data_IF_488553239158
#
_entry.id   IF_488553239158
#
_cell.length_a   1.000
_cell.length_b   1.000
_cell.length_c   1.000
_cell.angle_alpha   90.00
_cell.angle_beta   90.00
_cell.angle_gamma   90.00
#
_symmetry.space_group_name_H-M   'P 1'
#
loop_
_entity.id
_entity.type
_entity.pdbx_description
1 polymer ?
#
# COMPACT_ATOMS: atom_id res chain seq x y z
N UNK A 1 -13.04 0.53 8.81
CA UNK A 1 -13.97 -0.58 8.37
C UNK A 1 -14.44 -0.52 7.56
N UNK A 2 -14.33 -1.46 6.36
CA UNK A 2 -15.21 -2.15 5.17
C UNK A 2 -16.20 -2.97 5.57
N UNK A 3 -17.68 -2.40 5.74
CA UNK A 3 -18.47 -2.78 6.12
C UNK A 3 -19.81 -3.09 4.51
N UNK A 4 -19.95 -3.96 4.38
CA UNK A 4 -21.23 -4.56 3.70
C UNK A 4 -22.47 -4.10 4.76
N UNK A 5 -23.40 -3.16 4.98
CA UNK A 5 -24.34 -3.20 5.99
C UNK A 5 -25.64 -3.88 5.61
N UNK A 6 -26.14 -4.82 7.38
CA UNK A 6 -27.17 -4.80 6.67
C UNK A 6 -27.93 -4.11 7.99
N UNK A 7 -28.69 -3.52 8.25
CA UNK A 7 -29.59 -3.04 9.04
C UNK A 7 -29.94 -3.67 10.81
N UNK A 8 -29.17 -3.39 11.31
CA UNK A 8 -28.79 -4.03 13.11
C UNK A 8 -27.30 -4.80 13.24
N UNK A 9 -26.45 -4.72 12.52
CA UNK A 9 -24.97 -5.26 12.94
C UNK A 9 -23.93 -4.81 11.70
N UNK A 10 -23.22 -4.05 11.91
CA UNK A 10 -21.93 -4.02 11.40
C UNK A 10 -21.25 -5.79 10.77
N UNK A 11 -21.87 -5.70 10.08
CA UNK A 11 -20.76 -6.94 9.49
C UNK A 11 -19.43 -6.41 9.80
N UNK A 12 -18.37 -7.02 10.91
CA UNK A 12 -17.01 -6.92 11.08
C UNK A 12 -16.52 -8.40 9.95
N UNK A 13 -16.19 -7.99 9.13
CA UNK A 13 -15.03 -8.80 8.15
C UNK A 13 -13.78 -8.89 9.65
N UNK A 14 -14.59 -10.43 10.35
CA UNK A 14 -13.59 -11.44 10.86
C UNK A 14 -14.29 -12.58 10.11
N UNK A 15 -13.56 -13.04 9.36
CA UNK A 15 -13.77 -14.76 9.07
C UNK A 15 -15.36 -14.76 8.56
N UNK A 16 -15.66 -15.35 7.34
CA UNK A 16 -16.59 -16.39 6.55
C UNK A 16 -17.80 -16.50 6.78
N UNK A 17 -18.49 -15.94 5.97
CA UNK A 17 -19.73 -16.40 5.02
C UNK A 17 -20.15 -14.88 3.66
N UNK A 18 -19.84 -15.34 2.13
CA UNK A 18 -20.80 -14.83 1.50
C UNK A 18 -22.28 -15.37 1.21
N UNK A 19 -23.13 -15.08 1.77
CA UNK A 19 -24.73 -15.32 1.42
C UNK A 19 -25.27 -13.55 1.49
N UNK A 20 -26.23 -13.59 0.51
CA UNK A 20 -27.40 -12.82 0.38
C UNK A 20 -27.06 -11.21 -0.15
N UNK A 21 -27.76 -11.41 -1.20
CA UNK A 21 -28.75 -10.26 -1.84
C UNK A 21 -29.75 -10.10 -1.60
N UNK A 22 -30.31 -10.79 -0.37
CA UNK A 22 -31.65 -10.84 0.40
C UNK A 22 -31.55 -10.13 1.47
N UNK A 23 -30.20 -9.52 2.21
CA UNK A 23 -30.23 -8.97 3.48
C UNK A 23 -30.29 -7.07 3.41
N UNK A 24 -30.22 -6.90 1.77
CA UNK A 24 -30.91 -5.28 1.88
C UNK A 24 -32.29 -5.09 1.43
N UNK A 25 -33.02 -3.90 1.97
CA UNK A 25 -34.30 -3.28 2.11
C UNK A 25 -34.20 -3.33 0.19
N UNK A 26 -33.26 -3.06 -0.33
CA UNK A 26 -33.35 -3.01 -1.76
C UNK A 26 -33.51 -3.86 -2.60
N UNK A 27 -32.93 -5.31 -2.43
CA UNK A 27 -32.97 -6.55 -2.94
C UNK A 27 -31.19 -6.10 -3.54
N UNK A 28 -30.65 -5.31 -3.50
CA UNK A 28 -29.45 -4.79 -4.44
C UNK A 28 -27.84 -4.60 -2.97
N UNK A 29 -26.86 -5.21 -4.10
CA UNK A 29 -25.91 -4.31 -3.07
C UNK A 29 -25.61 -3.49 -2.67
N UNK A 30 -24.76 -3.22 -1.39
CA UNK A 30 -24.95 -2.08 -0.35
C UNK A 30 -23.42 -2.21 -0.22
N UNK A 31 -23.07 -1.29 -0.28
CA UNK A 31 -21.31 -1.16 -0.01
C UNK A 31 -20.81 0.16 0.56
N UNK A 32 -20.05 -0.19 2.19
CA UNK A 32 -19.81 1.18 2.57
C UNK A 32 -18.73 0.97 2.85
N UNK A 33 -17.66 2.32 2.52
CA UNK A 33 -16.06 2.42 3.15
C UNK A 33 -15.74 3.33 3.96
N UNK A 34 -15.14 3.41 5.09
CA UNK A 34 -14.41 3.96 5.70
C UNK A 34 -13.30 4.19 6.24
N UNK A 35 -11.95 4.51 5.17
CA UNK A 35 -10.49 4.41 5.35
C UNK A 35 -10.23 4.89 6.62
N UNK A 36 -9.74 4.44 7.25
CA UNK A 36 -8.77 5.51 8.45
C UNK A 36 -7.55 5.85 8.70
N UNK A 37 -7.38 6.90 8.54
CA UNK A 37 -5.65 7.59 8.20
C UNK A 37 -5.97 8.59 9.49
N UNK A 38 -4.44 8.92 10.03
CA UNK A 38 -4.15 9.71 11.24
C UNK A 38 -4.70 11.41 10.40
N UNK A 39 -5.66 12.20 11.60
CA UNK A 39 -6.12 13.27 11.03
C UNK A 39 -4.88 14.47 10.01
N UNK A 40 -5.11 15.14 9.38
CA UNK A 40 -3.97 15.68 8.83
C UNK A 40 -4.86 17.00 7.83
N UNK A 41 -3.86 18.22 7.83
CA UNK A 41 -4.53 19.32 6.74
C UNK A 41 -3.48 19.52 5.73
N UNK A 42 -4.37 19.42 4.68
CA UNK A 42 -4.75 18.65 4.34
C UNK A 42 -5.45 17.36 4.63
N UNK A 43 -6.50 17.05 4.42
CA UNK A 43 -7.06 15.84 4.49
C UNK A 43 -6.38 15.05 3.19
N UNK A 44 -5.85 13.80 3.38
CA UNK A 44 -5.56 12.97 2.68
C UNK A 44 -6.23 12.50 1.31
N UNK A 45 -7.70 12.14 1.73
CA UNK A 45 -8.74 11.89 0.71
C UNK A 45 -9.55 13.11 0.39
N UNK A 46 -9.58 12.87 -0.75
CA UNK A 46 -10.60 13.80 -1.63
C UNK A 46 -11.85 13.50 -2.30
N UNK A 47 -12.67 13.80 -2.32
CA UNK A 47 -13.87 13.42 -3.23
C UNK A 47 -13.75 14.17 -4.21
N UNK A 48 -14.18 13.13 -5.45
CA UNK A 48 -14.26 13.94 -6.71
C UNK A 48 -15.26 13.04 -7.58
N UNK A 49 -15.97 14.00 -8.55
CA UNK A 49 -16.27 13.22 -9.92
C UNK A 49 -16.00 13.57 -11.44
N UNK A 50 -15.35 12.50 -11.88
CA UNK A 50 -14.58 13.00 -13.39
C UNK A 50 -15.82 11.52 -14.29
N UNK A 51 -16.06 12.92 -15.21
CA UNK A 51 -16.48 12.63 -16.57
C UNK A 51 -16.54 12.93 -17.83
N UNK A 52 -16.25 11.83 -18.42
CA UNK A 52 -15.50 11.86 -19.97
C UNK A 52 -16.79 10.92 -21.00
N UNK A 53 -16.10 11.37 -22.56
CA UNK A 53 -17.22 10.74 -23.31
C UNK A 53 -17.20 8.93 -22.91
N UNK A 54 -16.51 8.60 -22.41
CA UNK A 54 -16.43 7.24 -22.63
C UNK A 54 -16.55 6.74 -21.08
N UNK A 55 -16.41 7.34 -19.54
CA UNK A 55 -16.77 6.45 -18.85
C UNK A 55 -17.04 7.76 -17.43
N UNK A 56 -17.82 7.51 -16.79
CA UNK A 56 -17.78 8.41 -15.37
C UNK A 56 -17.46 7.44 -13.85
N UNK A 57 -17.01 8.56 -13.13
CA UNK A 57 -16.48 7.90 -11.26
C UNK A 57 -16.88 8.72 -10.58
N UNK A 58 -17.06 8.34 -9.94
CA UNK A 58 -17.25 9.05 -8.24
C UNK A 58 -17.10 8.47 -7.41
N UNK A 59 -16.15 9.35 -6.25
CA UNK A 59 -15.40 8.75 -5.04
C UNK A 59 -14.82 9.48 -4.49
N UNK A 60 -13.83 8.66 -3.50
CA UNK A 60 -12.37 9.24 -3.27
C UNK A 60 -11.07 9.35 -3.87
N UNK A 61 -10.22 10.23 -3.80
CA UNK A 61 -8.92 9.85 -4.44
C UNK A 61 -7.82 10.17 -3.24
N UNK A 62 -6.58 10.50 -3.74
CA UNK A 62 -5.65 10.47 -2.93
C UNK A 62 -4.84 11.98 -3.55
N UNK A 63 -4.58 13.02 -3.07
CA UNK A 63 -4.00 13.88 -3.09
C UNK A 63 -2.36 13.19 -4.66
N UNK A 64 -2.56 13.90 -5.82
CA UNK A 64 -1.22 13.45 -6.60
C UNK A 64 -1.98 12.20 -7.42
N UNK A 65 -2.50 11.51 -7.16
CA UNK A 65 -3.16 10.03 -7.69
C UNK A 65 -4.14 10.38 -8.66
N UNK A 66 -4.40 9.41 -10.46
CA UNK A 66 -4.86 9.78 -11.07
C UNK A 66 -6.30 8.48 -10.95
N UNK A 67 -5.99 8.23 -9.94
CA UNK A 67 -7.85 6.73 -9.91
C UNK A 67 -7.95 7.08 -8.31
N UNK A 68 -9.08 6.52 -8.40
CA UNK A 68 -10.15 6.34 -7.19
C UNK A 68 -9.69 5.21 -6.08
N UNK A 69 -9.19 5.19 -5.03
CA UNK A 69 -9.40 3.99 -4.45
C UNK A 69 -10.70 3.45 -3.51
N UNK A 70 -11.35 4.13 -3.77
CA UNK A 70 -12.65 4.04 -3.37
C UNK A 70 -13.89 4.45 -4.28
N UNK A 71 -14.81 4.11 -4.17
CA UNK A 71 -15.71 4.79 -5.56
C UNK A 71 -16.86 4.45 -5.89
N UNK A 72 -17.06 4.54 -7.22
CA UNK A 72 -18.38 3.73 -8.20
C UNK A 72 -17.93 4.29 -9.90
N UNK A 73 -18.54 3.33 -10.54
CA UNK A 73 -18.64 3.94 -11.93
C UNK A 73 -19.76 3.80 -12.43
N UNK A 74 -20.80 3.44 -11.39
CA UNK A 74 -22.25 3.36 -12.30
C UNK A 74 -22.62 1.88 -12.29
N UNK A 75 -21.90 0.98 -12.66
CA UNK A 75 -22.08 -0.18 -12.74
C UNK A 75 -21.38 -1.04 -11.78
N UNK A 76 -20.08 -0.91 -11.12
CA UNK A 76 -19.61 -1.41 -9.99
C UNK A 76 -19.00 -0.01 -8.88
N UNK A 77 -19.14 -0.51 -7.53
CA UNK A 77 -18.88 0.12 -6.99
C UNK A 77 -17.60 -1.05 -6.11
N UNK A 78 -16.32 -0.11 -5.20
CA UNK A 78 -15.37 -1.09 -4.93
C UNK A 78 -15.03 -0.02 -3.51
N UNK A 79 -14.03 -0.34 -2.59
CA UNK A 79 -13.53 0.10 -1.70
C UNK A 79 -12.24 -0.95 -1.30
N UNK A 80 -11.50 0.09 -0.19
CA UNK A 80 -10.12 -0.40 0.16
C UNK A 80 -10.14 -0.48 1.80
N UNK A 81 -9.32 -1.45 2.60
CA UNK A 81 -8.77 -1.47 3.82
C UNK A 81 -7.19 -2.11 3.81
N UNK A 82 -6.50 -1.44 5.02
CA UNK A 82 -5.41 -2.21 4.75
C UNK A 82 -5.57 -3.87 5.32
N UNK A 83 -4.80 -4.57 4.54
CA UNK A 83 -4.75 -5.92 4.50
C UNK A 83 -3.78 -6.61 5.42
N UNK A 84 -2.28 -5.61 5.96
CA UNK A 84 -2.15 -5.66 6.74
C UNK A 84 -1.13 -7.30 6.56
N UNK A 85 -0.59 -7.33 5.57
CA UNK A 85 -0.17 -8.95 4.95
C UNK A 85 1.16 -7.94 4.66
N UNK A 86 2.21 -8.96 5.18
CA UNK A 86 3.68 -9.34 5.48
C UNK A 86 4.03 -8.90 3.53
N UNK A 87 4.81 -7.52 3.95
CA UNK A 87 5.53 -6.73 2.39
C UNK A 87 6.87 -6.76 2.91
N UNK A 88 7.46 -6.91 3.68
CA UNK A 88 8.66 -5.57 4.41
C UNK A 88 9.45 -6.97 6.31
N UNK A 89 10.74 -7.51 5.04
CA UNK A 89 11.27 -8.19 5.73
C UNK A 89 12.66 -6.99 6.43
N UNK A 90 13.07 -7.37 7.36
CA UNK A 90 14.55 -6.77 8.20
C UNK A 90 15.65 -7.91 7.79
N UNK A 91 16.54 -7.35 7.49
CA UNK A 91 17.90 -8.07 7.69
C UNK A 91 18.77 -7.85 8.60
N UNK A 92 19.30 -8.68 9.38
CA UNK A 92 20.55 -8.65 10.52
C UNK A 92 21.77 -8.51 9.30
N UNK A 93 22.66 -7.46 8.80
CA UNK A 93 23.71 -7.97 8.43
C UNK A 93 24.72 -7.70 9.42
N UNK A 94 25.89 -8.51 8.52
CA UNK A 94 27.10 -8.36 9.21
C UNK A 94 28.15 -7.46 8.13
N UNK A 95 28.63 -5.97 8.52
CA UNK A 95 29.41 -5.32 7.93
C UNK A 95 30.80 -5.56 7.96
N UNK A 96 31.41 -5.73 6.57
CA UNK A 96 33.02 -6.23 6.29
C UNK A 96 33.73 -4.82 7.06
N UNK A 97 35.18 -5.13 7.50
CA UNK A 97 35.84 -4.31 7.92
C UNK A 97 35.97 -2.90 7.39
N UNK A 98 35.34 -2.94 6.09
CA UNK A 98 35.82 -1.33 5.33
C UNK A 98 34.68 -0.48 5.52
N UNK A 99 33.14 -1.23 6.07
CA UNK A 99 31.75 -1.03 5.96
C UNK A 99 31.58 -0.55 5.13
N UNK A 100 31.44 -1.15 4.09
CA UNK A 100 31.56 -0.91 2.40
C UNK A 100 30.94 -1.97 2.23
N UNK A 101 31.18 -3.01 2.86
CA UNK A 101 30.53 -4.72 2.52
C UNK A 101 29.61 -5.10 3.30
N UNK A 102 28.94 -6.26 2.91
CA UNK A 102 28.05 -7.26 4.17
C UNK A 102 28.65 -8.71 3.66
N UNK A 103 28.55 -9.36 5.03
CA UNK A 103 28.66 -10.84 4.82
C UNK A 103 27.41 -11.83 4.12
N UNK A 104 27.83 -12.33 3.17
CA UNK A 104 27.12 -13.47 2.42
C UNK A 104 27.68 -14.50 2.23
N UNK A 105 27.27 -15.95 3.10
CA UNK A 105 27.96 -16.79 3.74
C UNK A 105 29.38 -17.11 4.02
N UNK A 106 30.05 -17.39 3.37
CA UNK A 106 31.48 -16.79 3.45
C UNK A 106 32.45 -16.12 2.57
N UNK A 107 31.82 -15.16 2.19
CA UNK A 107 31.92 -14.12 1.31
C UNK A 107 31.65 -12.67 1.61
N UNK A 108 32.28 -11.67 1.56
CA UNK A 108 32.07 -9.85 1.63
C UNK A 108 31.40 -10.18 0.14
N UNK A 109 30.18 -9.07 0.02
CA UNK A 109 29.73 -8.48 -0.99
C UNK A 109 29.55 -6.86 -0.85
N UNK A 110 30.18 -6.65 -1.79
CA UNK A 110 29.85 -4.71 -2.01
C UNK A 110 28.54 -4.43 -1.69
N UNK A 111 28.57 -3.29 -1.14
CA UNK A 111 26.89 -2.74 -1.00
C UNK A 111 27.32 -1.33 -2.07
N UNK A 112 25.92 -1.09 -2.51
CA UNK A 112 25.80 0.10 -3.29
C UNK A 112 26.29 1.71 -2.19
N UNK A 113 26.63 2.44 -2.38
CA UNK A 113 26.80 3.78 -1.44
C UNK A 113 26.33 5.06 -2.40
N UNK A 114 25.11 5.90 -1.43
CA UNK A 114 24.57 6.81 -2.19
C UNK A 114 24.83 8.07 -0.79
N UNK A 115 25.03 9.05 -1.38
CA UNK A 115 25.65 9.99 -0.43
C UNK A 115 24.10 11.57 -0.95
N UNK A 116 23.32 11.51 -0.23
CA UNK A 116 21.95 12.18 0.05
C UNK A 116 22.25 13.38 0.81
N UNK A 117 22.01 14.89 0.11
CA UNK A 117 21.72 16.28 0.58
C UNK A 117 20.65 16.45 0.86
N UNK A 118 20.47 16.77 2.31
CA UNK A 118 18.85 16.98 3.02
C UNK A 118 19.43 18.69 3.05
N UNK A 119 18.76 19.90 2.47
CA UNK A 119 18.66 21.31 2.80
C UNK A 119 17.48 21.20 3.85
N UNK A 120 18.33 22.03 4.60
CA UNK A 120 17.36 21.71 6.29
C UNK A 120 17.42 23.85 6.31
N UNK A 121 15.90 24.01 6.25
CA UNK A 121 15.80 25.47 6.77
C UNK A 121 16.35 26.27 7.77
N UNK A 122 17.21 27.11 7.36
CA UNK A 122 17.49 28.02 8.60
C UNK A 122 19.32 27.35 9.01
N UNK A 123 19.39 26.11 8.34
CA UNK A 123 20.46 25.41 9.10
C UNK A 123 21.38 24.95 8.11
N UNK A 124 22.72 24.29 8.33
CA UNK A 124 23.47 23.78 7.00
C UNK A 124 22.71 22.50 6.70
N UNK A 125 23.28 21.98 5.59
CA UNK A 125 22.74 20.96 4.79
C UNK A 125 23.27 19.72 5.52
N UNK A 126 22.12 18.57 5.44
CA UNK A 126 22.70 17.76 6.38
C UNK A 126 23.20 16.48 4.86
N UNK A 127 24.24 15.64 5.23
CA UNK A 127 24.60 15.23 4.23
C UNK A 127 24.24 13.40 4.97
N UNK A 128 23.67 12.74 3.93
CA UNK A 128 23.21 11.40 4.82
C UNK A 128 24.20 10.22 3.71
N UNK A 129 24.61 9.14 4.29
CA UNK A 129 25.80 7.99 3.27
C UNK A 129 25.05 6.86 3.57
N UNK A 130 24.17 6.50 2.24
CA UNK A 130 23.02 5.59 2.42
C UNK A 130 23.77 4.52 2.17
N UNK A 131 23.61 3.55 2.75
CA UNK A 131 24.54 1.62 2.03
C UNK A 131 23.40 1.46 1.65
N UNK A 132 23.14 0.51 0.26
CA UNK A 132 22.34 -0.63 -0.12
C UNK A 132 22.82 -1.80 -0.29
N UNK A 133 22.26 -2.76 0.41
CA UNK A 133 23.15 -3.95 0.33
C UNK A 133 22.44 -4.62 -0.67
N UNK A 134 22.62 -6.27 -1.14
CA UNK A 134 22.27 -6.89 -1.82
C UNK A 134 20.62 -6.84 -1.61
N UNK A 135 19.95 -6.76 -0.13
CA UNK A 135 18.93 -7.37 -0.04
C UNK A 135 18.21 -5.69 0.47
N UNK A 136 18.49 -4.87 0.19
CA UNK A 136 18.29 -3.63 0.25
C UNK A 136 18.53 -2.50 1.14
N UNK A 137 18.23 -1.50 1.27
CA UNK A 137 19.00 -0.30 2.01
C UNK A 137 19.33 -0.10 3.49
N UNK A 138 20.20 -0.16 4.26
CA UNK A 138 20.63 0.07 5.49
C UNK A 138 19.57 1.09 6.48
N UNK A 139 18.58 0.60 7.56
CA UNK A 139 17.86 1.77 7.96
C UNK A 139 18.32 2.16 9.55
N UNK A 140 19.22 1.36 9.78
CA UNK A 140 19.77 1.47 11.45
C UNK A 140 21.38 2.28 11.79
N UNK A 141 21.00 2.90 10.36
CA UNK A 141 22.91 3.03 10.10
C UNK A 141 24.23 2.46 9.93
N UNK A 142 24.94 2.74 9.97
CA UNK A 142 26.43 1.56 10.24
C UNK A 142 26.39 1.05 10.98
N UNK A 143 25.83 1.24 11.97
CA UNK A 143 25.77 0.21 13.36
C UNK A 143 24.59 0.29 14.50
N UNK A 144 24.82 -0.64 14.82
CA UNK A 144 23.28 -1.05 15.61
C UNK A 144 24.21 -0.91 17.39
N UNK A 145 23.72 0.78 17.82
CA UNK A 145 24.44 0.97 19.26
C UNK A 145 23.85 0.70 20.38
N UNK A 146 22.49 -0.19 20.59
CA UNK A 146 21.55 -0.57 21.18
C UNK A 146 20.93 -1.91 20.95
N UNK A 147 20.61 -2.48 22.34
CA UNK A 147 19.41 -3.82 21.76
C UNK A 147 20.56 -5.50 21.62
N UNK A 148 19.32 -6.12 21.62
CA UNK A 148 20.13 -7.59 21.56
C UNK A 148 21.06 -7.73 20.29
N UNK A 149 20.91 -6.92 19.08
CA UNK A 149 21.48 -7.04 17.96
C UNK A 149 22.75 -6.16 17.98
N UNK A 150 22.89 -5.54 19.23
CA UNK A 150 24.04 -4.66 19.16
C UNK A 150 25.72 -5.21 18.60
N UNK A 151 26.28 -4.23 17.80
CA UNK A 151 27.47 -4.25 17.41
C UNK A 151 28.11 -3.72 16.84
N UNK A 152 29.54 -3.51 16.66
CA UNK A 152 30.44 -2.74 15.90
C UNK A 152 30.34 -2.64 14.28
N UNK A 153 29.92 -3.68 14.00
CA UNK A 153 29.72 -4.57 12.33
C UNK A 153 28.25 -4.74 11.92
N UNK A 154 27.19 -4.60 13.19
CA UNK A 154 26.07 -4.80 12.61
C UNK A 154 25.14 -3.77 12.54
N UNK A 155 24.20 -4.17 11.08
CA UNK A 155 23.24 -3.37 11.11
C UNK A 155 22.08 -4.20 10.37
N UNK A 156 20.46 -3.30 10.43
CA UNK A 156 19.17 -3.85 9.72
C UNK A 156 19.46 -3.19 8.43
N UNK A 157 19.40 -3.95 7.35
CA UNK A 157 18.96 -3.70 6.47
C UNK A 157 17.12 -4.35 6.12
N UNK A 158 16.34 -3.33 5.34
CA UNK A 158 15.04 -4.01 4.96
C UNK A 158 14.74 -3.86 3.49
N UNK A 159 14.26 -5.24 3.37
CA UNK A 159 14.05 -5.72 2.01
C UNK A 159 12.34 -5.36 2.03
N UNK A 160 11.65 -4.94 1.27
CA UNK A 160 10.19 -4.72 0.75
C UNK A 160 9.59 -4.55 -0.83
N UNK A 161 8.29 -5.03 -0.74
CA UNK A 161 7.60 -5.45 -1.76
C UNK A 161 7.95 -3.86 -2.82
N UNK A 162 7.33 -2.68 -1.32
CA UNK A 162 6.95 -1.46 -2.18
C UNK A 162 8.31 -0.76 -2.32
N UNK A 163 9.41 -0.92 -2.18
CA UNK A 163 10.79 -0.77 -2.72
C UNK A 163 11.12 -0.79 -4.05
N UNK A 164 10.01 -2.07 -4.66
CA UNK A 164 10.75 -1.83 -6.60
C UNK A 164 8.87 -1.74 -6.92
N UNK A 165 9.49 -0.70 -8.14
CA UNK A 165 8.88 0.28 -8.88
C UNK A 165 7.80 -1.00 -9.49
N UNK A 166 6.29 -0.73 -9.32
CA UNK A 166 5.25 -1.32 -9.78
C UNK A 166 4.56 -0.18 -10.12
N UNK A 167 3.59 -0.61 -11.55
CA UNK A 167 2.75 0.60 -12.31
C UNK A 167 1.50 0.33 -11.18
N UNK A 168 0.44 1.55 -11.60
CA UNK A 168 -0.81 1.22 -10.68
C UNK A 168 -1.58 1.26 -11.58
N UNK A 169 -1.61 0.03 -12.52
CA UNK A 169 -2.30 -0.67 -13.36
C UNK A 169 -4.26 -0.64 -13.27
N UNK A 170 -4.11 -1.35 -11.86
CA UNK A 170 -5.27 -1.34 -11.27
C UNK A 170 -6.29 0.28 -11.08
N UNK A 171 -5.68 0.87 -10.01
CA UNK A 171 -6.15 1.78 -9.77
C UNK A 171 -6.41 2.99 -10.85
N UNK A 172 -5.67 3.29 -11.97
CA UNK A 172 -5.92 3.76 -13.53
C UNK A 172 -7.04 3.46 -13.95
N UNK A 173 -6.86 2.00 -14.04
CA UNK A 173 -8.33 1.31 -14.84
C UNK A 173 -9.11 0.59 -14.23
N UNK A 174 -9.71 0.95 -13.35
CA UNK A 174 -10.65 0.70 -12.02
C UNK A 174 -12.05 0.67 -12.33
N UNK A 175 -11.84 2.41 -13.06
CA UNK A 175 -13.19 2.94 -13.22
C UNK A 175 -14.32 2.52 -14.45
N UNK A 176 -13.37 1.62 -15.31
CA UNK A 176 -13.96 0.85 -16.43
C UNK A 176 -14.69 -0.18 -15.99
N UNK A 177 -14.47 -0.80 -14.94
CA UNK A 177 -14.73 -2.06 -14.68
C UNK A 177 -16.23 -2.29 -14.83
N UNK A 178 -17.41 -3.64 -15.43
CA UNK A 178 -17.43 -4.44 -16.10
C UNK A 178 -18.21 -5.38 -15.00
N UNK A 179 -17.53 -6.03 -14.46
CA UNK A 179 -17.58 -7.53 -13.65
C UNK A 179 -16.72 -7.51 -12.85
N UNK A 180 -17.06 -8.88 -11.82
CA UNK A 180 -15.76 -9.03 -10.82
C UNK A 180 -14.59 -9.70 -11.61
N UNK A 181 -14.83 -10.24 -13.02
CA UNK A 181 -13.53 -10.93 -12.99
C UNK A 181 -13.13 -9.87 -13.74
N UNK A 182 -13.38 -8.56 -14.83
CA UNK A 182 -12.81 -7.45 -15.02
C UNK A 182 -12.09 -6.63 -14.33
N UNK A 183 -12.59 -6.58 -12.90
CA UNK A 183 -12.36 -5.99 -11.83
C UNK A 183 -10.71 -6.88 -11.08
N UNK A 184 -11.00 -8.09 -10.99
CA UNK A 184 -9.77 -9.04 -10.39
C UNK A 184 -8.67 -8.44 -11.35
N UNK A 185 -8.78 -9.14 -12.95
CA UNK A 185 -7.68 -8.76 -13.88
C UNK A 185 -6.89 -7.63 -13.46
N UNK A 186 -7.60 -6.46 -13.35
CA UNK A 186 -7.23 -4.85 -13.27
C UNK A 186 -6.22 -4.87 -12.18
N UNK A 187 -6.31 -5.76 -11.42
CA UNK A 187 -5.44 -5.54 -10.27
C UNK A 187 -4.69 -7.12 -9.74
N UNK A 188 -4.50 -7.62 -10.67
CA UNK A 188 -3.89 -9.01 -11.20
C UNK A 188 -2.62 -8.34 -11.12
N UNK A 189 -1.77 -7.54 -11.32
CA UNK A 189 -0.39 -6.75 -11.19
C UNK A 189 -0.21 -6.73 -9.50
N UNK A 190 -1.61 -6.81 -9.12
CA UNK A 190 -1.15 -6.27 -7.52
C UNK A 190 -1.54 -4.78 -7.33
N UNK A 191 -1.70 -4.71 -6.26
CA UNK A 191 -1.39 -3.04 -5.62
C UNK A 191 -0.23 -2.62 -5.21
N UNK A 192 0.45 -1.60 -5.57
CA UNK A 192 1.71 -0.92 -4.61
C UNK A 192 1.46 -1.19 -3.22
N UNK A 193 0.12 -0.84 -2.69
CA UNK A 193 0.18 -1.05 -1.25
C UNK A 193 -1.02 -1.90 -1.20
N UNK A 194 -0.43 -2.71 0.19
CA UNK A 194 -0.76 -3.81 0.76
C UNK A 194 -2.54 -3.58 1.11
N UNK A 195 -3.25 -3.54 0.35
CA UNK A 195 -4.65 -3.39 0.47
C UNK A 195 -5.63 -4.96 0.41
N UNK A 196 -6.74 -4.70 0.98
CA UNK A 196 -7.98 -5.99 0.85
C UNK A 196 -8.47 -4.56 0.12
N UNK A 197 -8.95 -5.37 -1.42
CA UNK A 197 -10.03 -4.53 -2.25
C UNK A 197 -11.82 -5.21 -2.23
N UNK A 198 -12.76 -4.69 -1.61
CA UNK A 198 -13.70 -4.92 -1.73
C UNK A 198 -14.80 -4.55 -3.18
N UNK A 199 -15.79 -5.42 -3.95
CA UNK A 199 -16.66 -5.02 -5.10
C UNK A 199 -18.06 -5.09 -4.85
N UNK A 200 -19.05 -4.32 -5.43
CA UNK A 200 -20.05 -5.04 -5.57
C UNK A 200 -20.35 -3.87 -6.68
N UNK A 201 -21.66 -4.96 -7.47
CA UNK A 201 -22.23 -4.49 -9.02
C UNK A 201 -23.49 -4.82 -8.94
N UNK A 202 -24.57 -3.76 -9.93
CA UNK A 202 -25.82 -3.90 -10.47
C UNK A 202 -26.17 -5.46 -10.76
N UNK A 203 -25.16 -6.05 -11.06
CA UNK A 203 -25.75 -7.63 -11.57
C UNK A 203 -25.83 -8.28 -10.08
N UNK A 204 -25.21 -8.20 -8.99
CA UNK A 204 -25.91 -8.31 -7.68
C UNK A 204 -24.39 -9.38 -6.85
N UNK A 205 -23.95 -9.13 -7.49
CA UNK A 205 -22.42 -9.98 -7.15
C UNK A 205 -21.67 -9.05 -5.90
N UNK A 206 -21.11 -9.33 -5.00
CA UNK A 206 -20.18 -9.15 -3.63
C UNK A 206 -18.97 -9.71 -3.19
#
# INVERSE_FOLDING_TARGET
>A
MIGALSEGRLARFDHERIEDRLRTRSGRPLLANDPHMPPAAPPLWYLAHIRTPTWSACGATFIGTPGFGCGHNGHAAWGVTAAHADNTDLFLEELGPDGRSVREGSRLVPCARVVERIEVRGGEDVLEDILITPRGPVVSGAAIPEGPWRGPRRALSLAATWLRPRAYEGLMQVHTARSFEDFRERFRVGAQATVSLVYADVGGTI
#
